data_IF_186660620345
#
_entry.id   IF_186660620345
#
_cell.length_a   1.000
_cell.length_b   1.000
_cell.length_c   1.000
_cell.angle_alpha   90.00
_cell.angle_beta   90.00
_cell.angle_gamma   90.00
#
_symmetry.space_group_name_H-M   'P 1'
#
loop_
_entity.id
_entity.type
_entity.pdbx_description
1 polymer ?
#
# COMPACT_ATOMS: atom_id res chain seq x y z
N UNK A 1 4.16 -3.68 -19.99
CA UNK A 1 4.93 -5.02 -20.48
C UNK A 1 5.68 -5.41 -19.05
N UNK A 2 5.81 -6.54 -18.73
CA UNK A 2 6.39 -7.50 -17.43
C UNK A 2 7.91 -7.42 -17.10
N UNK A 3 8.25 -6.84 -16.16
CA UNK A 3 9.33 -7.14 -15.70
C UNK A 3 9.70 -8.09 -14.84
N UNK A 4 10.94 -8.80 -15.37
CA UNK A 4 11.32 -9.99 -14.32
C UNK A 4 12.32 -9.36 -13.22
N UNK A 5 11.66 -10.56 -11.97
CA UNK A 5 12.29 -9.63 -10.85
C UNK A 5 13.38 -10.83 -9.97
N UNK A 6 14.46 -10.97 -9.92
CA UNK A 6 14.71 -12.45 -9.28
C UNK A 6 15.47 -11.65 -8.08
N UNK A 7 15.00 -12.75 -6.95
CA UNK A 7 15.27 -12.50 -5.72
C UNK A 7 16.48 -13.61 -5.19
N UNK A 8 17.62 -12.78 -4.46
CA UNK A 8 18.74 -13.61 -4.35
C UNK A 8 19.28 -14.13 -2.42
N UNK A 9 19.22 -15.07 -2.22
CA UNK A 9 19.75 -15.21 -1.26
C UNK A 9 18.52 -15.50 -0.06
N UNK A 10 17.79 -16.16 -0.60
CA UNK A 10 16.45 -16.16 0.16
C UNK A 10 16.58 -17.12 0.79
N UNK A 11 16.47 -17.17 2.38
CA UNK A 11 16.53 -18.22 3.36
C UNK A 11 15.65 -19.46 3.06
N UNK A 12 16.25 -20.47 3.31
CA UNK A 12 15.54 -22.04 3.14
C UNK A 12 14.15 -21.93 3.52
N UNK A 13 13.88 -21.59 4.53
CA UNK A 13 12.96 -21.89 5.59
C UNK A 13 11.75 -20.46 4.84
N UNK A 14 12.29 -19.78 4.62
CA UNK A 14 11.39 -18.59 3.88
C UNK A 14 10.86 -18.99 2.61
N UNK A 15 12.05 -19.45 2.10
CA UNK A 15 11.32 -20.29 0.89
C UNK A 15 10.22 -21.31 0.74
N UNK A 16 10.93 -22.25 1.72
CA UNK A 16 9.35 -23.26 2.13
C UNK A 16 8.24 -22.86 2.62
N UNK A 17 8.21 -21.83 3.48
CA UNK A 17 7.08 -21.23 4.02
C UNK A 17 6.13 -20.35 2.67
N UNK A 18 7.09 -19.61 1.77
CA UNK A 18 5.79 -19.12 0.72
C UNK A 18 5.88 -20.13 -0.02
N UNK A 19 6.05 -21.02 -0.37
CA UNK A 19 5.62 -22.19 -0.90
C UNK A 19 4.58 -22.83 -0.57
N UNK A 20 4.64 -23.58 0.55
CA UNK A 20 3.36 -23.56 1.58
C UNK A 20 2.31 -23.03 1.39
N UNK A 21 2.14 -21.68 1.83
CA UNK A 21 1.23 -20.47 1.46
C UNK A 21 0.77 -20.34 -0.25
N UNK A 22 1.47 -20.62 -0.93
CA UNK A 22 1.45 -20.62 -2.48
C UNK A 22 0.24 -21.55 -2.32
N UNK A 23 0.55 -23.11 -2.28
CA UNK A 23 -0.22 -23.96 -2.49
C UNK A 23 -1.17 -23.99 -1.71
N UNK A 24 -1.59 -23.55 -0.48
CA UNK A 24 -2.61 -23.64 0.29
C UNK A 24 -3.87 -22.49 -0.64
N UNK A 25 -3.17 -21.45 -0.91
CA UNK A 25 -3.58 -20.52 -2.66
C UNK A 25 -4.03 -20.61 -3.47
N UNK A 26 -3.58 -22.39 -3.76
CA UNK A 26 -4.05 -23.02 -4.98
C UNK A 26 -3.08 -22.01 -6.11
N UNK A 27 -2.08 -21.49 -5.97
CA UNK A 27 -1.19 -20.37 -6.39
C UNK A 27 0.45 -21.38 -6.61
N UNK A 28 0.55 -20.65 -7.89
CA UNK A 28 2.23 -20.73 -8.04
C UNK A 28 2.96 -19.87 -6.95
N UNK A 29 4.19 -20.30 -6.48
CA UNK A 29 5.41 -19.49 -5.72
C UNK A 29 5.38 -18.15 -6.46
N UNK A 30 5.64 -18.33 -7.41
CA UNK A 30 5.38 -16.62 -8.01
C UNK A 30 4.79 -16.21 -8.21
N UNK A 31 3.48 -16.40 -8.62
CA UNK A 31 2.22 -15.93 -8.48
C UNK A 31 1.78 -15.32 -6.80
N UNK A 32 2.28 -16.25 -6.23
CA UNK A 32 1.75 -15.51 -4.74
C UNK A 32 2.60 -14.72 -4.14
N UNK A 33 3.92 -14.70 -4.89
CA UNK A 33 5.13 -13.87 -4.07
C UNK A 33 4.69 -12.29 -5.35
N UNK A 34 4.44 -12.36 -6.36
CA UNK A 34 3.82 -11.48 -7.13
C UNK A 34 2.90 -10.66 -6.48
N UNK A 35 1.84 -11.37 -6.31
CA UNK A 35 0.58 -10.68 -5.24
C UNK A 35 1.11 -10.31 -3.94
N UNK A 36 1.80 -10.76 -3.02
CA UNK A 36 2.27 -10.00 -1.80
C UNK A 36 3.24 -9.13 -2.20
N UNK A 37 4.02 -8.97 -3.35
CA UNK A 37 4.68 -7.70 -3.67
C UNK A 37 3.40 -6.50 -4.76
N UNK A 38 2.91 -6.69 -5.00
CA UNK A 38 1.68 -5.97 -5.05
C UNK A 38 1.27 -5.14 -4.41
N UNK A 39 0.70 -6.11 -2.73
CA UNK A 39 -0.01 -5.57 -1.85
C UNK A 39 1.13 -4.42 -1.14
N UNK A 40 2.51 -4.97 -1.12
CA UNK A 40 3.45 -3.79 -0.76
C UNK A 40 3.57 -2.39 -1.43
N UNK A 41 3.60 -2.46 -2.75
CA UNK A 41 4.06 -1.61 -3.57
C UNK A 41 2.52 -0.53 -3.54
N UNK A 42 0.96 -1.69 -3.26
CA UNK A 42 -0.38 -0.17 -3.50
C UNK A 42 -0.06 0.16 -2.15
N UNK A 43 0.41 -0.34 -1.18
CA UNK A 43 0.62 0.73 0.41
C UNK A 43 2.03 1.56 -0.13
N UNK A 44 1.87 2.51 -0.96
CA UNK A 44 3.10 3.87 -0.66
C UNK A 44 3.15 4.29 0.75
N UNK A 45 4.23 4.22 1.48
CA UNK A 45 4.53 4.97 2.25
C UNK A 45 3.72 5.93 2.84
N UNK A 46 2.51 5.95 4.08
CA UNK A 46 2.13 7.44 4.28
C UNK A 46 3.07 8.98 4.11
N UNK A 47 4.48 8.34 4.67
CA UNK A 47 4.99 9.55 3.92
C UNK A 47 4.81 10.05 2.56
N UNK A 48 4.92 9.42 1.43
CA UNK A 48 4.55 9.54 0.23
C UNK A 48 3.07 9.83 -0.15
N UNK A 49 2.22 9.12 0.26
CA UNK A 49 0.77 9.77 0.56
C UNK A 49 0.88 11.48 0.76
N UNK A 50 1.49 11.79 2.59
CA UNK A 50 1.43 12.59 2.47
C UNK A 50 2.51 13.69 1.74
N UNK A 51 3.41 13.72 1.46
CA UNK A 51 3.95 14.22 0.29
C UNK A 51 3.52 14.46 -1.00
N UNK A 52 2.55 13.60 -1.51
CA UNK A 52 1.86 13.73 -2.91
C UNK A 52 0.14 15.27 -2.03
N UNK A 53 0.28 15.11 -0.87
CA UNK A 53 -0.96 15.69 -0.66
C UNK A 53 -0.05 16.79 0.25
N UNK A 54 0.72 17.24 0.61
CA UNK A 54 1.40 18.24 0.48
C UNK A 54 1.85 19.12 -0.84
N UNK A 55 2.18 18.38 -1.99
CA UNK A 55 2.40 19.04 -3.01
C UNK A 55 1.21 19.57 -3.57
N UNK A 56 0.02 18.83 -3.53
CA UNK A 56 -1.21 19.44 -3.94
C UNK A 56 -1.77 20.56 -2.89
N UNK A 57 -1.10 21.62 -3.92
CA UNK A 57 -1.42 22.90 -3.34
C UNK A 57 -3.21 23.24 -3.73
N UNK A 58 -3.74 22.64 -2.81
CA UNK A 58 -5.50 22.55 -2.58
C UNK A 58 -5.82 23.75 -1.78
N UNK A 59 -6.74 25.16 -2.58
CA UNK A 59 -6.61 26.08 -2.23
C UNK A 59 -8.11 25.55 -1.68
N UNK A 60 -7.61 25.10 -0.27
CA UNK A 60 -8.85 24.98 0.96
C UNK A 60 -8.84 26.71 1.51
N UNK A 61 -9.70 27.38 1.30
CA UNK A 61 -9.91 28.74 1.88
C UNK A 61 -10.52 28.06 3.87
N UNK A 62 -9.61 29.07 4.79
CA UNK A 62 -9.35 28.51 6.13
C UNK A 62 -10.56 28.90 6.57
N UNK A 63 -11.56 29.80 6.30
CA UNK A 63 -12.71 30.09 7.19
C UNK A 63 -13.93 28.80 6.47
N UNK A 64 -13.99 28.09 5.01
CA UNK A 64 -14.74 26.87 4.45
C UNK A 64 -14.02 26.02 5.50
N UNK A 65 -13.08 25.85 5.68
CA UNK A 65 -12.77 24.47 6.49
C UNK A 65 -13.01 24.95 8.01
N UNK A 66 -12.80 26.10 8.61
CA UNK A 66 -13.63 26.26 9.66
C UNK A 66 -15.69 26.30 10.18
N UNK A 67 -15.79 26.44 9.15
CA UNK A 67 -16.96 26.06 8.79
C UNK A 67 -17.39 24.93 8.84
N UNK A 68 -17.22 23.67 8.40
CA UNK A 68 -17.21 22.66 8.30
C UNK A 68 -16.98 21.96 9.26
N UNK A 69 -15.90 22.69 10.10
CA UNK A 69 -15.15 21.81 11.58
C UNK A 69 -16.49 22.04 12.68
N UNK A 70 -17.09 23.29 12.62
CA UNK A 70 -18.24 23.69 13.46
C UNK A 70 -19.60 22.75 13.17
N UNK A 71 -19.80 22.81 11.97
CA UNK A 71 -20.97 22.19 11.81
C UNK A 71 -20.87 20.37 12.26
N UNK A 72 -20.13 20.12 12.02
CA UNK A 72 -19.52 18.29 12.53
C UNK A 72 -19.31 18.37 14.33
N UNK A 73 -19.18 19.21 15.05
CA UNK A 73 -19.04 19.51 16.22
C UNK A 73 -21.01 20.23 16.76
N UNK A 74 -21.36 21.03 16.11
CA UNK A 74 -22.55 21.25 16.57
C UNK A 74 -23.97 20.15 16.02
N UNK A 75 -23.08 19.80 15.16
CA UNK A 75 -24.42 18.26 14.71
C UNK A 75 -23.98 17.06 15.97
N UNK A 76 -22.87 16.95 16.80
CA UNK A 76 -22.50 16.00 17.76
C UNK A 76 -23.47 15.90 19.29
#
# INVERSE_FOLDING_TARGET
>A
MGKMLQVRNVPDDLHEELRRRAAAAGMSLSEYVLRELRRVGERSPMAEAFARAAALRIPLPVDEVVEDIRADRDGR
#
